data_IF_657297642863
#
_entry.id   IF_657297642863
#
_cell.length_a   1.000
_cell.length_b   1.000
_cell.length_c   1.000
_cell.angle_alpha   90.00
_cell.angle_beta   90.00
_cell.angle_gamma   90.00
#
_symmetry.space_group_name_H-M   'P 1'
#
loop_
_entity.id
_entity.type
_entity.pdbx_description
1 polymer ?
#
# COMPACT_ATOMS: atom_id res chain seq x y z
N UNK A 1 -13.79 -21.00 -30.80
CA UNK A 1 -14.06 -20.70 -28.83
C UNK A 1 -12.77 -19.96 -28.34
N UNK A 2 -12.74 -18.90 -27.92
CA UNK A 2 -11.21 -18.49 -27.45
C UNK A 2 -10.83 -18.90 -26.25
N UNK A 3 -10.26 -19.55 -25.98
CA UNK A 3 -9.45 -20.24 -24.51
C UNK A 3 -9.06 -19.63 -23.84
N UNK A 4 -9.70 -19.42 -22.64
CA UNK A 4 -9.02 -18.64 -22.01
C UNK A 4 -8.66 -19.26 -20.67
N UNK A 5 -7.57 -18.53 -20.39
CA UNK A 5 -6.93 -19.08 -19.24
C UNK A 5 -6.98 -18.93 -18.11
N UNK A 6 -8.25 -18.62 -17.30
CA UNK A 6 -9.03 -18.35 -16.12
C UNK A 6 -10.60 -18.11 -16.84
N UNK A 7 -10.96 -19.11 -16.69
CA UNK A 7 -12.45 -19.25 -16.92
C UNK A 7 -13.59 -18.83 -15.71
N UNK A 8 -14.34 -17.81 -15.80
CA UNK A 8 -15.21 -17.26 -14.73
C UNK A 8 -16.54 -17.24 -15.22
N UNK A 9 -17.27 -17.35 -13.89
CA UNK A 9 -17.25 -17.11 -12.99
C UNK A 9 -16.29 -18.86 -12.01
N UNK A 10 -15.00 -18.59 -11.32
CA UNK A 10 -14.83 -19.82 -10.43
C UNK A 10 -15.57 -19.70 -9.11
N UNK A 11 -15.31 -20.96 -8.91
CA UNK A 11 -15.46 -21.47 -7.09
C UNK A 11 -17.19 -20.73 -6.51
N UNK A 12 -17.88 -20.89 -7.46
CA UNK A 12 -19.09 -20.35 -7.15
C UNK A 12 -19.59 -20.59 -5.99
N UNK A 13 -20.20 -22.18 -5.55
CA UNK A 13 -20.62 -22.74 -4.66
C UNK A 13 -19.94 -22.04 -3.24
N UNK A 14 -18.42 -22.32 -3.13
CA UNK A 14 -17.35 -21.82 -2.34
C UNK A 14 -17.88 -20.54 -1.82
N UNK A 15 -17.44 -19.52 -2.70
CA UNK A 15 -18.00 -17.95 -2.89
C UNK A 15 -19.00 -17.38 -2.50
N UNK A 16 -20.18 -17.82 -2.33
CA UNK A 16 -21.42 -18.18 -2.31
C UNK A 16 -21.39 -17.83 -0.41
N UNK A 17 -20.96 -19.57 -0.25
CA UNK A 17 -20.68 -19.94 1.29
C UNK A 17 -20.22 -19.00 1.95
N UNK A 18 -19.09 -18.08 1.56
CA UNK A 18 -18.09 -17.15 2.15
C UNK A 18 -18.79 -15.98 2.24
N UNK A 19 -19.54 -15.75 1.49
CA UNK A 19 -20.41 -14.45 1.09
C UNK A 19 -21.95 -14.52 2.19
N UNK A 20 -22.40 -15.36 2.11
CA UNK A 20 -23.37 -15.80 3.57
C UNK A 20 -22.78 -16.44 4.88
N UNK A 21 -21.84 -16.44 5.13
CA UNK A 21 -21.03 -16.59 6.13
C UNK A 21 -20.73 -15.09 6.62
N UNK A 22 -19.90 -14.40 5.73
CA UNK A 22 -19.87 -12.92 5.80
C UNK A 22 -21.03 -11.78 6.65
N UNK A 23 -21.80 -12.04 5.61
CA UNK A 23 -22.77 -11.45 6.22
C UNK A 23 -23.54 -11.63 7.32
N UNK A 24 -23.47 -13.21 7.94
CA UNK A 24 -24.09 -13.11 9.03
C UNK A 24 -22.82 -12.84 10.26
N UNK A 25 -21.51 -12.34 9.97
CA UNK A 25 -20.91 -12.31 10.50
C UNK A 25 -20.71 -10.95 10.88
N UNK A 26 -21.09 -10.10 10.07
CA UNK A 26 -20.88 -8.67 9.62
C UNK A 26 -22.17 -8.35 10.59
N UNK A 27 -23.81 -8.62 10.62
CA UNK A 27 -24.85 -8.55 10.99
C UNK A 27 -24.63 -8.33 12.52
N UNK A 28 -23.72 -9.16 12.95
CA UNK A 28 -23.84 -10.00 14.10
C UNK A 28 -23.00 -8.98 14.70
N UNK A 29 -21.50 -8.55 14.29
CA UNK A 29 -20.49 -7.91 14.72
C UNK A 29 -20.04 -6.54 14.95
N UNK A 30 -20.97 -5.93 13.51
CA UNK A 30 -20.88 -4.84 13.55
C UNK A 30 -22.65 -4.05 13.35
N UNK A 31 -22.46 -2.81 13.00
CA UNK A 31 -23.82 -1.99 12.21
C UNK A 31 -23.33 -1.91 10.57
N UNK A 32 -23.34 -2.62 10.00
CA UNK A 32 -22.68 -2.41 8.44
C UNK A 32 -24.07 -1.56 7.62
N UNK A 33 -23.55 -0.50 6.99
CA UNK A 33 -24.76 -0.03 6.16
C UNK A 33 -24.16 0.34 4.38
N UNK A 34 -25.13 -0.38 3.89
CA UNK A 34 -24.91 0.15 2.30
C UNK A 34 -25.87 0.56 1.64
N UNK A 35 -25.12 1.88 1.09
CA UNK A 35 -26.03 3.15 0.83
C UNK A 35 -26.04 2.72 -0.62
N UNK A 36 -26.99 3.56 -1.51
CA UNK A 36 -27.54 3.73 -3.23
C UNK A 36 -27.33 2.32 -3.87
N UNK A 37 -27.82 1.27 -2.78
CA UNK A 37 -27.84 0.10 -3.45
C UNK A 37 -28.58 -0.21 -4.97
N UNK A 38 -29.42 1.10 -5.64
CA UNK A 38 -29.81 1.07 -6.81
C UNK A 38 -28.61 1.07 -7.82
N UNK A 39 -27.53 1.71 -7.43
CA UNK A 39 -26.42 2.45 -8.51
C UNK A 39 -25.82 0.94 -9.01
N UNK A 40 -25.93 -0.29 -8.47
CA UNK A 40 -25.67 -2.04 -8.67
C UNK A 40 -26.02 -2.04 -10.51
N UNK A 41 -25.05 -2.24 -11.20
CA UNK A 41 -25.33 -3.09 -12.20
C UNK A 41 -25.97 -4.22 -12.23
N UNK A 42 -26.57 -4.48 -13.47
CA UNK A 42 -27.61 -5.74 -13.29
C UNK A 42 -26.10 -7.27 -13.45
N UNK A 43 -25.41 -6.55 -14.36
CA UNK A 43 -24.09 -7.75 -14.29
C UNK A 43 -22.76 -6.92 -15.02
N UNK A 44 -22.20 -8.40 -15.59
CA UNK A 44 -20.41 -7.60 -16.09
C UNK A 44 -20.78 -7.37 -17.70
N UNK A 45 -20.18 -6.98 -18.18
CA UNK A 45 -18.48 -6.67 -17.95
C UNK A 45 -18.54 -5.31 -17.08
N UNK A 46 -17.92 -5.60 -16.01
CA UNK A 46 -17.75 -4.27 -14.68
C UNK A 46 -16.56 -4.30 -13.97
N UNK A 47 -16.11 -2.89 -13.84
CA UNK A 47 -14.83 -2.90 -12.97
C UNK A 47 -15.29 -2.25 -12.19
N UNK A 48 -14.98 -2.97 -10.45
CA UNK A 48 -14.87 -2.58 -9.21
C UNK A 48 -14.10 -1.79 -8.11
N UNK A 49 -14.11 -0.55 -8.21
CA UNK A 49 -12.91 -0.01 -7.44
C UNK A 49 -13.36 0.57 -5.47
N UNK A 50 -12.64 0.87 -5.01
CA UNK A 50 -12.50 1.63 -3.81
C UNK A 50 -11.36 2.16 -3.46
N UNK A 51 -11.74 3.40 -2.14
CA UNK A 51 -10.82 2.97 -1.30
C UNK A 51 -10.20 2.33 -0.54
N UNK A 52 -8.70 2.28 -0.34
CA UNK A 52 -7.62 1.23 0.03
C UNK A 52 -7.22 1.52 1.52
N UNK A 53 -7.84 1.40 2.61
CA UNK A 53 -7.47 1.90 3.89
C UNK A 53 -7.07 0.80 5.06
N UNK A 54 -7.89 0.03 4.48
CA UNK A 54 -7.91 -1.45 5.66
C UNK A 54 -8.15 -2.25 4.84
N UNK A 55 -7.89 -4.12 5.56
CA UNK A 55 -8.34 -5.05 4.87
C UNK A 55 -9.70 -5.58 4.53
N UNK A 56 -10.54 -4.76 5.86
CA UNK A 56 -11.83 -4.97 5.66
C UNK A 56 -12.88 -4.33 4.42
N UNK A 57 -12.24 -3.49 4.16
CA UNK A 57 -13.41 -3.07 2.41
C UNK A 57 -13.23 -4.02 1.40
N UNK A 58 -12.03 -4.81 1.13
CA UNK A 58 -12.18 -5.85 0.52
C UNK A 58 -13.35 -7.36 0.62
N UNK A 59 -13.47 -7.03 1.88
CA UNK A 59 -14.36 -8.22 3.01
C UNK A 59 -15.99 -7.44 2.37
N UNK A 60 -15.83 -6.24 2.88
CA UNK A 60 -17.37 -5.67 2.24
C UNK A 60 -17.48 -5.57 1.08
N UNK A 61 -16.87 -5.25 -0.26
CA UNK A 61 -17.23 -5.31 -1.43
C UNK A 61 -17.28 -6.65 -1.61
N UNK A 62 -16.94 -7.92 -1.33
CA UNK A 62 -16.80 -9.42 -1.44
C UNK A 62 -18.51 -9.87 -1.30
N UNK A 63 -19.13 -9.18 0.09
CA UNK A 63 -19.86 -10.39 0.90
C UNK A 63 -21.07 -9.09 0.34
N UNK A 64 -21.01 -7.28 0.00
CA UNK A 64 -22.24 -6.78 -0.03
C UNK A 64 -22.72 -6.48 -1.52
N UNK A 65 -21.72 -6.79 -2.45
CA UNK A 65 -21.97 -6.01 -3.86
C UNK A 65 -23.26 -7.57 -4.33
N UNK A 66 -23.90 -7.25 -5.23
CA UNK A 66 -25.01 -8.48 -5.42
C UNK A 66 -24.52 -9.61 -6.31
N UNK A 67 -23.17 -9.26 -7.08
CA UNK A 67 -22.46 -10.50 -8.12
C UNK A 67 -21.46 -11.30 -7.57
N UNK A 68 -20.59 -12.50 -7.81
CA UNK A 68 -19.37 -12.71 -7.67
C UNK A 68 -18.47 -11.64 -8.46
N UNK A 69 -17.54 -11.37 -7.51
CA UNK A 69 -16.26 -10.48 -7.84
C UNK A 69 -14.84 -11.37 -8.09
N UNK A 70 -14.12 -11.17 -9.16
CA UNK A 70 -12.73 -11.84 -9.13
C UNK A 70 -11.82 -10.79 -8.91
N UNK A 71 -11.45 -11.03 -7.65
CA UNK A 71 -10.65 -9.50 -6.82
C UNK A 71 -9.03 -9.91 -7.23
N UNK A 72 -8.38 -8.76 -7.60
CA UNK A 72 -7.10 -8.68 -8.34
C UNK A 72 -6.28 -7.95 -6.92
N UNK A 73 -5.39 -8.23 -5.98
CA UNK A 73 -4.49 -8.12 -5.12
C UNK A 73 -3.30 -8.47 -4.80
N UNK A 74 -2.68 -8.24 -3.68
CA UNK A 74 -1.08 -8.27 -3.41
C UNK A 74 -0.88 -9.69 -4.03
N UNK A 75 0.04 -10.11 -4.33
CA UNK A 75 0.74 -10.94 -5.07
C UNK A 75 2.43 -10.97 -4.98
N UNK A 76 2.93 -10.04 -4.33
CA UNK A 76 4.52 -9.41 -4.24
C UNK A 76 4.77 -9.74 -2.88
N UNK A 77 3.46 -9.97 -1.78
CA UNK A 77 4.09 -10.20 -0.44
C UNK A 77 3.44 -11.34 -0.17
N UNK A 78 4.05 -11.90 0.98
CA UNK A 78 2.98 -12.82 2.03
C UNK A 78 2.21 -12.18 2.43
N UNK A 79 0.94 -12.95 2.82
CA UNK A 79 -0.06 -12.38 3.65
C UNK A 79 0.07 -12.88 4.78
N UNK A 80 -0.50 -12.68 6.12
CA UNK A 80 0.11 -12.95 7.28
C UNK A 80 -1.27 -14.50 7.12
N UNK A 81 -1.14 -15.27 8.19
CA UNK A 81 -1.24 -16.49 7.98
C UNK A 81 -3.19 -16.57 7.56
N UNK A 82 -3.79 -16.06 8.77
CA UNK A 82 -5.22 -16.21 8.35
C UNK A 82 -5.82 -15.39 7.10
N UNK A 83 -5.50 -14.23 6.96
CA UNK A 83 -5.94 -13.38 5.48
C UNK A 83 -4.84 -14.35 4.49
N UNK A 84 -4.24 -14.91 4.77
CA UNK A 84 -3.63 -15.74 3.38
C UNK A 84 -4.09 -16.94 3.10
N UNK A 85 -4.82 -17.43 3.92
CA UNK A 85 -5.94 -18.88 3.97
C UNK A 85 -6.85 -17.89 3.21
N UNK A 86 -7.71 -17.03 3.42
CA UNK A 86 -9.13 -16.48 3.08
C UNK A 86 -8.49 -16.16 2.16
N UNK A 87 -7.76 -15.39 0.98
CA UNK A 87 -7.36 -14.87 0.16
C UNK A 87 -7.18 -15.96 -1.07
N UNK A 88 -6.26 -17.09 -0.49
CA UNK A 88 -6.09 -18.23 -1.26
C UNK A 88 -7.74 -19.14 -1.66
N UNK A 89 -8.45 -19.34 -1.22
CA UNK A 89 -9.51 -19.86 -0.46
C UNK A 89 -10.68 -18.99 -1.31
N UNK A 90 -10.49 -17.76 -1.05
CA UNK A 90 -10.92 -16.96 -2.09
C UNK A 90 -10.50 -16.81 -3.51
N UNK A 91 -9.90 -17.45 -4.04
CA UNK A 91 -9.01 -17.21 -5.30
C UNK A 91 -8.67 -16.01 -5.93
N UNK A 92 -7.91 -15.27 -5.38
CA UNK A 92 -7.64 -13.68 -5.51
C UNK A 92 -6.62 -13.78 -7.09
N UNK A 93 -6.80 -12.69 -8.05
CA UNK A 93 -5.72 -12.79 -9.18
C UNK A 93 -4.49 -11.86 -8.70
N UNK A 94 -3.37 -12.89 -8.57
CA UNK A 94 -2.05 -12.43 -7.61
C UNK A 94 -1.48 -11.29 -8.51
N UNK A 95 -0.91 -10.05 -7.95
CA UNK A 95 -0.77 -8.94 -8.53
C UNK A 95 0.70 -8.65 -8.39
N UNK A 96 1.61 -8.42 -9.46
CA UNK A 96 3.21 -8.49 -8.85
C UNK A 96 3.46 -6.75 -8.72
N UNK A 97 2.94 -6.31 -8.04
CA UNK A 97 3.16 -4.50 -8.16
C UNK A 97 4.71 -4.18 -8.30
N UNK A 98 4.93 -3.20 -8.73
CA UNK A 98 6.35 -2.15 -8.57
C UNK A 98 7.08 -2.76 -10.51
N UNK A 99 6.42 -3.87 -11.08
CA UNK A 99 6.54 -4.03 -12.35
C UNK A 99 5.19 -4.52 -13.15
N UNK A 100 5.66 -4.44 -14.04
CA UNK A 100 4.45 -4.16 -15.46
C UNK A 100 3.88 -5.80 -15.05
N UNK A 101 3.44 -6.26 -14.40
CA UNK A 101 2.56 -7.43 -14.38
C UNK A 101 1.24 -7.64 -15.22
N UNK A 102 2.42 -7.64 -16.87
CA UNK A 102 1.11 -7.77 -17.85
C UNK A 102 0.30 -9.51 -17.50
N UNK A 103 0.88 -10.52 -17.09
CA UNK A 103 -0.02 -11.67 -16.77
C UNK A 103 -1.36 -11.51 -15.88
N UNK A 104 -0.93 -10.68 -14.83
CA UNK A 104 -2.13 -10.45 -13.79
C UNK A 104 -3.12 -9.78 -14.75
N UNK A 105 -2.64 -8.63 -15.30
CA UNK A 105 -3.68 -7.58 -16.17
C UNK A 105 -4.60 -8.18 -17.22
N UNK A 106 -4.13 -9.49 -18.22
CA UNK A 106 -4.47 -10.24 -19.38
C UNK A 106 -5.29 -11.23 -18.27
N UNK A 107 -5.18 -11.69 -17.12
CA UNK A 107 -6.36 -12.41 -16.47
C UNK A 107 -7.62 -11.65 -16.07
N UNK A 108 -6.94 -10.02 -15.86
CA UNK A 108 -8.37 -9.60 -15.84
C UNK A 108 -9.15 -9.00 -16.98
N UNK A 109 -8.25 -8.59 -18.14
CA UNK A 109 -9.00 -8.65 -19.53
C UNK A 109 -10.12 -10.16 -19.75
N UNK A 110 -9.24 -11.18 -19.32
CA UNK A 110 -10.04 -12.40 -20.07
C UNK A 110 -11.54 -12.49 -18.78
N UNK A 111 -11.72 -12.02 -17.63
CA UNK A 111 -12.76 -12.29 -16.87
C UNK A 111 -13.79 -11.24 -17.26
N UNK A 112 -13.55 -9.99 -17.99
CA UNK A 112 -14.29 -8.41 -18.16
C UNK A 112 -14.67 -9.49 -19.83
N UNK A 113 -13.70 -9.70 -20.44
CA UNK A 113 -14.26 -10.83 -21.77
C UNK A 113 -15.32 -11.59 -21.63
N UNK A 114 -15.05 -12.21 -20.79
CA UNK A 114 -16.51 -13.52 -20.59
C UNK A 114 -18.07 -13.24 -19.65
N UNK A 115 -18.08 -11.55 -19.87
CA UNK A 115 -18.91 -10.53 -18.88
C UNK A 115 -19.43 -10.83 -17.19
N UNK A 116 -17.36 -11.12 -17.08
CA UNK A 116 -17.41 -11.04 -15.52
C UNK A 116 -16.63 -9.92 -15.31
N UNK A 117 -16.86 -9.76 -13.25
CA UNK A 117 -16.05 -8.70 -12.82
C UNK A 117 -15.19 -8.62 -11.96
N UNK A 118 -14.25 -7.27 -12.27
CA UNK A 118 -12.99 -7.48 -11.36
C UNK A 118 -13.35 -6.22 -10.91
N UNK A 119 -12.79 -6.56 -9.06
CA UNK A 119 -12.19 -5.73 -8.37
C UNK A 119 -10.69 -5.65 -7.90
N UNK A 120 -10.45 -4.51 -7.93
CA UNK A 120 -9.05 -3.90 -8.05
C UNK A 120 -9.51 -2.88 -7.20
N UNK A 121 -8.56 -2.25 -5.79
CA UNK A 121 -8.46 -0.54 -5.51
C UNK A 121 -7.52 -0.42 -6.38
N UNK A 122 -7.22 0.85 -6.86
CA UNK A 122 -6.85 1.95 -7.72
C UNK A 122 -5.95 2.57 -6.83
N UNK A 123 -5.34 2.55 -5.20
CA UNK A 123 -4.04 2.85 -5.13
C UNK A 123 -2.94 2.38 -4.88
N UNK A 124 -3.08 0.86 -4.97
CA UNK A 124 -1.95 0.21 -5.30
C UNK A 124 -1.65 -0.34 -3.75
N UNK A 125 -2.42 -0.07 -2.79
CA UNK A 125 -2.18 -0.68 -1.36
C UNK A 125 -2.35 -0.57 -0.22
N UNK A 126 -2.06 -0.67 1.23
CA UNK A 126 -2.31 0.28 2.31
C UNK A 126 -0.86 0.76 2.71
N UNK A 127 -0.78 1.70 2.56
CA UNK A 127 0.87 1.97 2.74
C UNK A 127 1.28 3.55 3.69
N UNK A 128 -0.15 4.65 3.81
CA UNK A 128 -0.35 5.47 4.09
C UNK A 128 -2.18 5.64 4.72
N UNK A 129 -2.15 6.37 5.69
CA UNK A 129 -3.48 6.82 5.62
C UNK A 129 -4.21 8.16 5.17
N UNK A 130 -3.11 8.50 4.27
CA UNK A 130 -3.77 9.67 3.30
C UNK A 130 -4.29 9.19 1.50
N UNK A 131 -5.16 9.53 1.20
CA UNK A 131 -5.45 8.94 -0.26
C UNK A 131 -4.02 9.14 -0.96
N UNK A 132 -3.84 8.10 -1.93
CA UNK A 132 -2.73 8.36 -3.11
C UNK A 132 -3.10 8.57 -4.48
N UNK A 133 -1.76 8.76 -4.98
CA UNK A 133 -1.74 9.09 -6.41
C UNK A 133 -2.37 7.49 -7.22
N UNK A 134 -3.65 7.75 -7.78
CA UNK A 134 -4.32 7.05 -8.90
C UNK A 134 -3.07 6.10 -9.89
N UNK A 135 -3.45 4.87 -9.51
CA UNK A 135 -2.36 4.15 -10.45
C UNK A 135 -3.11 3.99 -11.86
N UNK A 136 -2.68 4.05 -13.32
CA UNK A 136 -3.14 3.50 -14.24
C UNK A 136 -3.72 2.52 -14.75
N UNK A 137 -4.06 1.42 -13.96
CA UNK A 137 -4.01 0.43 -14.35
C UNK A 137 -5.46 -0.05 -14.25
N UNK A 138 -6.27 0.94 -13.85
CA UNK A 138 -7.46 0.79 -13.02
C UNK A 138 -8.16 1.58 -14.83
N UNK A 139 -7.67 2.98 -15.49
CA UNK A 139 -8.18 3.30 -16.40
C UNK A 139 -7.63 2.49 -17.57
N UNK A 140 -6.68 1.57 -18.02
CA UNK A 140 -5.85 1.00 -18.87
C UNK A 140 -7.01 -0.30 -19.09
N UNK A 141 -7.13 -1.06 -17.98
CA UNK A 141 -8.23 -2.14 -18.43
C UNK A 141 -9.58 -1.81 -18.56
N UNK A 142 -9.96 -0.30 -18.43
CA UNK A 142 -11.54 0.16 -18.77
C UNK A 142 -11.27 0.34 -19.94
N UNK A 143 -10.79 1.10 -20.48
CA UNK A 143 -10.02 1.24 -22.35
C UNK A 143 -10.17 -0.35 -22.81
N UNK A 144 -9.17 -0.72 -22.68
CA UNK A 144 -8.80 -2.33 -23.19
C UNK A 144 -10.25 -3.05 -23.35
N UNK A 145 -10.62 -3.24 -21.95
CA UNK A 145 -12.25 -4.01 -22.09
C UNK A 145 -13.96 -3.58 -22.33
N UNK A 146 -13.38 -2.19 -22.17
CA UNK A 146 -14.62 -1.50 -22.99
C UNK A 146 -15.04 -1.23 -21.81
N UNK A 147 -14.93 -1.50 -20.27
CA UNK A 147 -15.94 -2.10 -19.37
C UNK A 147 -15.90 -0.73 -18.27
N UNK A 148 -17.46 0.04 -18.22
CA UNK A 148 -17.42 0.36 -17.23
C UNK A 148 -16.79 0.38 -16.15
N UNK A 149 -16.39 1.01 -15.16
CA UNK A 149 -16.10 1.27 -13.58
C UNK A 149 -17.10 1.38 -12.25
N UNK A 150 -17.70 1.05 -11.50
CA UNK A 150 -18.18 1.34 -10.34
C UNK A 150 -16.87 1.49 -9.31
N UNK A 151 -17.65 3.32 -8.75
CA UNK A 151 -16.63 3.37 -7.56
C UNK A 151 -17.93 3.31 -6.52
N UNK A 152 -16.80 3.14 -5.27
CA UNK A 152 -17.23 2.54 -3.81
C UNK A 152 -16.13 3.25 -2.74
N UNK A 153 -16.71 4.35 -1.56
CA UNK A 153 -16.59 4.36 -0.64
C UNK A 153 -16.68 3.64 0.38
N UNK A 154 -16.00 3.61 1.20
CA UNK A 154 -15.66 3.28 2.60
C UNK A 154 -15.59 4.02 3.63
N UNK A 155 -16.53 3.95 4.63
CA UNK A 155 -16.08 4.36 5.79
C UNK A 155 -16.39 3.48 7.10
N UNK A 156 -15.86 4.21 8.47
CA UNK A 156 -15.35 3.77 9.07
C UNK A 156 -14.68 2.30 9.37
N UNK A 157 -14.18 2.04 8.30
CA UNK A 157 -13.51 1.03 8.43
C UNK A 157 -11.99 0.78 9.31
N UNK A 158 -11.40 1.68 9.47
CA UNK A 158 -10.03 2.15 10.22
C UNK A 158 -10.85 1.70 11.45
N UNK A 159 -9.41 0.74 11.80
CA UNK A 159 -9.74 -0.04 13.07
C UNK A 159 -11.08 -1.00 13.75
N UNK A 160 -11.47 -0.86 12.57
CA UNK A 160 -12.79 -2.03 12.79
C UNK A 160 -13.13 -2.82 12.65
N UNK A 161 -12.04 -3.95 12.71
CA UNK A 161 -11.25 -5.42 12.61
C UNK A 161 -11.06 -5.45 14.23
N UNK A 162 -10.86 -4.50 15.02
CA UNK A 162 -10.24 -4.66 16.20
C UNK A 162 -11.66 -4.62 16.86
N UNK A 163 -12.55 -3.04 16.70
CA UNK A 163 -13.70 -3.28 17.29
C UNK A 163 -14.72 -4.80 17.15
N UNK A 164 -14.46 -5.28 15.84
CA UNK A 164 -15.05 -6.46 15.80
C UNK A 164 -14.48 -7.62 17.16
N UNK A 165 -13.47 -7.53 17.13
CA UNK A 165 -13.24 -8.68 18.03
C UNK A 165 -13.55 -7.99 19.43
N UNK A 166 -13.65 -7.17 19.79
CA UNK A 166 -13.72 -6.28 21.02
C UNK A 166 -14.81 -6.15 21.21
N UNK A 167 -16.10 -6.71 20.52
CA UNK A 167 -17.37 -6.58 20.53
C UNK A 167 -18.01 -5.86 20.27
N UNK A 168 -17.38 -4.36 20.01
CA UNK A 168 -17.74 -3.18 20.33
C UNK A 168 -18.64 -2.96 18.89
N UNK A 169 -19.16 -3.33 18.54
CA UNK A 169 -19.85 -3.22 16.91
C UNK A 169 -19.79 -2.11 15.76
N UNK A 170 -18.73 -1.79 15.60
CA UNK A 170 -18.55 -0.51 15.08
C UNK A 170 -19.13 -0.43 13.97
N UNK A 171 -19.72 1.13 13.77
CA UNK A 171 -20.09 1.51 12.19
C UNK A 171 -19.25 1.74 11.08
N UNK A 172 -19.98 0.98 9.95
CA UNK A 172 -19.17 0.65 8.53
C UNK A 172 -20.51 1.50 7.55
N UNK A 173 -20.07 1.83 6.79
CA UNK A 173 -20.57 2.69 5.52
C UNK A 173 -19.72 1.92 4.33
N UNK A 174 -20.84 1.53 3.29
CA UNK A 174 -20.09 1.27 2.14
C UNK A 174 -20.94 2.07 1.14
N UNK A 175 -20.78 2.84 0.44
CA UNK A 175 -21.25 3.69 -0.33
C UNK A 175 -21.25 3.70 -1.84
N UNK A 176 -22.05 3.35 -2.66
CA UNK A 176 -22.02 2.67 -3.86
C UNK A 176 -22.49 4.40 -5.08
N UNK A 177 -21.13 4.48 -6.01
CA UNK A 177 -21.39 5.64 -6.96
C UNK A 177 -22.23 5.07 -7.90
N UNK A 178 -22.23 5.83 -8.84
CA UNK A 178 -22.99 5.42 -10.19
C UNK A 178 -21.57 5.25 -11.21
N UNK A 179 -22.04 4.05 -11.60
CA UNK A 179 -21.27 4.03 -12.63
C UNK A 179 -20.10 4.78 -13.95
N UNK A 180 -19.09 5.05 -13.91
CA UNK A 180 -18.47 5.77 -15.01
C UNK A 180 -18.29 4.85 -16.30
N UNK A 181 -18.51 5.30 -17.10
CA UNK A 181 -18.54 5.01 -18.43
C UNK A 181 -17.03 4.80 -18.78
N UNK A 182 -16.97 3.67 -19.45
CA UNK A 182 -15.33 3.03 -19.93
C UNK A 182 -14.89 4.13 -20.17
N UNK A 183 -13.39 3.85 -20.41
CA UNK A 183 -12.52 5.17 -20.23
C UNK A 183 -12.41 5.03 -22.30
N UNK A 184 -12.19 6.38 -23.07
CA UNK A 184 -11.98 6.72 -24.34
C UNK A 184 -11.00 7.40 -24.78
N UNK A 185 -10.96 7.27 -26.16
CA UNK A 185 -9.91 7.94 -26.86
C UNK A 185 -10.09 9.56 -26.20
N UNK A 186 -8.78 10.02 -26.36
CA UNK A 186 -9.38 11.60 -26.50
C UNK A 186 -8.27 11.96 -27.25
N UNK A 187 -8.53 12.49 -28.27
CA UNK A 187 -7.94 13.43 -29.38
C UNK A 187 -6.65 14.04 -28.86
N UNK A 188 -5.69 14.45 -29.02
CA UNK A 188 -4.30 15.41 -28.75
C UNK A 188 -3.64 15.38 -27.53
N UNK A 189 -3.96 14.15 -26.76
CA UNK A 189 -3.43 13.36 -25.56
C UNK A 189 -2.56 12.50 -26.27
N UNK A 190 -1.82 11.96 -25.19
CA UNK A 190 -0.68 10.88 -25.49
C UNK A 190 -1.62 9.64 -24.55
N UNK A 191 -1.30 8.28 -24.71
CA UNK A 191 -2.29 7.17 -24.27
C UNK A 191 -1.76 7.49 -22.40
N UNK A 192 -0.70 7.95 -22.10
CA UNK A 192 0.31 7.86 -20.77
C UNK A 192 -1.07 8.45 -19.80
N UNK A 193 -1.14 9.78 -20.79
CA UNK A 193 -1.68 10.81 -20.00
C UNK A 193 -3.18 10.60 -19.81
N UNK A 194 -3.80 10.30 -20.52
CA UNK A 194 -5.15 9.63 -20.78
C UNK A 194 -5.67 8.60 -19.39
N UNK A 195 -4.63 7.74 -18.97
CA UNK A 195 -4.63 6.74 -18.63
C UNK A 195 -4.69 7.35 -16.91
N UNK A 196 -3.53 8.67 -16.39
CA UNK A 196 -3.41 9.39 -15.77
C UNK A 196 -4.91 9.98 -15.31
N UNK A 197 -5.29 11.06 -16.23
CA UNK A 197 -6.40 11.49 -15.92
C UNK A 197 -7.49 10.73 -15.37
N UNK A 198 -7.85 9.63 -16.39
CA UNK A 198 -8.57 8.86 -16.35
C UNK A 198 -8.50 7.75 -14.82
N UNK A 199 -8.03 7.96 -14.81
CA UNK A 199 -7.31 6.95 -12.88
C UNK A 199 -7.62 7.93 -11.49
N UNK A 200 -7.63 9.38 -11.87
CA UNK A 200 -7.76 10.20 -11.14
C UNK A 200 -9.30 10.87 -11.74
N UNK A 201 -9.81 10.58 -12.60
CA UNK A 201 -11.28 10.52 -12.33
C UNK A 201 -12.02 9.65 -11.28
N UNK A 202 -11.45 8.45 -11.53
CA UNK A 202 -11.63 7.37 -10.85
C UNK A 202 -11.17 7.50 -9.30
N UNK A 203 -10.26 8.46 -8.58
CA UNK A 203 -10.01 8.59 -7.93
C UNK A 203 -10.95 9.63 -6.92
N UNK A 204 -11.36 10.85 -7.61
CA UNK A 204 -12.24 11.89 -7.20
C UNK A 204 -13.62 10.89 -6.77
N UNK A 205 -14.03 10.34 -7.71
CA UNK A 205 -15.08 9.95 -7.62
C UNK A 205 -15.50 9.11 -6.81
N UNK A 206 -14.03 8.14 -6.10
CA UNK A 206 -14.15 7.29 -4.82
C UNK A 206 -14.09 7.96 -3.84
N UNK A 207 -13.38 9.48 -3.60
CA UNK A 207 -13.45 10.34 -2.82
C UNK A 207 -14.61 11.14 -2.15
N UNK A 208 -15.93 11.33 -3.44
CA UNK A 208 -17.10 12.00 -3.07
C UNK A 208 -18.06 11.00 -2.29
N UNK A 209 -17.55 9.57 -2.37
CA UNK A 209 -18.25 8.51 -1.76
C UNK A 209 -17.68 8.41 -0.35
N UNK A 210 -16.61 9.07 0.19
CA UNK A 210 -16.28 8.93 1.44
C UNK A 210 -16.89 9.89 2.28
N UNK A 211 -17.62 8.83 3.67
CA UNK A 211 -18.26 9.63 4.89
C UNK A 211 -16.70 11.02 4.73
N UNK A 212 -17.44 11.91 5.21
CA UNK A 212 -16.39 13.91 5.23
C UNK A 212 -15.74 13.10 6.47
N UNK A 213 -16.00 12.48 7.52
CA UNK A 213 -15.39 12.53 8.81
C UNK A 213 -14.35 11.53 8.31
N UNK A 214 -14.48 10.62 7.54
CA UNK A 214 -13.46 9.60 7.41
C UNK A 214 -12.58 9.86 6.09
N UNK A 215 -12.44 10.91 5.54
CA UNK A 215 -11.94 11.70 4.12
C UNK A 215 -10.79 11.94 5.10
N UNK A 216 -9.72 11.12 5.47
CA UNK A 216 -8.42 11.26 6.19
C UNK A 216 -7.61 11.67 5.16
N UNK A 217 -7.44 13.41 5.40
CA UNK A 217 -7.18 14.32 5.07
C UNK A 217 -6.07 14.56 6.17
N UNK A 218 -4.73 13.83 6.27
CA UNK A 218 -3.80 14.06 6.92
C UNK A 218 -3.20 16.04 7.06
N UNK A 219 -3.01 16.47 8.26
CA UNK A 219 -2.21 18.01 8.15
C UNK A 219 -1.89 17.94 6.94
N UNK A 220 -2.17 19.33 6.20
CA UNK A 220 -1.16 19.82 4.80
C UNK A 220 -0.17 20.54 5.78
N UNK A 221 0.90 19.45 4.94
CA UNK A 221 2.51 20.00 5.39
C UNK A 221 3.06 20.94 4.21
N UNK A 222 4.09 22.00 4.78
CA UNK A 222 4.47 22.82 4.10
C UNK A 222 6.07 22.70 4.23
N UNK A 223 7.46 22.76 3.29
CA UNK A 223 8.35 22.73 3.13
C UNK A 223 9.23 21.61 4.52
N UNK A 224 8.34 20.32 3.68
CA UNK A 224 9.02 18.96 4.62
C UNK A 224 10.05 18.57 3.99
N UNK A 225 11.15 18.37 4.78
CA UNK A 225 12.87 18.10 4.93
C UNK A 225 13.16 16.85 5.55
N UNK A 226 14.13 16.02 5.39
CA UNK A 226 14.55 15.02 6.00
C UNK A 226 16.20 14.81 6.21
N UNK A 227 16.17 14.88 7.23
CA UNK A 227 18.15 14.35 7.05
C UNK A 227 18.03 13.15 8.13
N UNK A 228 19.27 12.57 7.98
CA UNK A 228 19.96 11.33 8.40
C UNK A 228 20.91 11.81 9.14
N UNK A 229 21.12 11.83 10.28
CA UNK A 229 22.01 11.77 11.66
C UNK A 229 22.82 10.47 11.75
N UNK A 230 24.20 10.59 11.68
CA UNK A 230 24.67 9.28 12.48
C UNK A 230 25.46 9.71 12.88
N UNK A 231 25.66 8.92 14.37
CA UNK A 231 26.60 9.13 15.54
C UNK A 231 27.48 7.56 15.76
N UNK A 232 28.67 7.62 15.39
CA UNK A 232 30.08 6.17 15.61
C UNK A 232 30.44 6.57 17.23
N UNK A 233 30.51 5.63 17.71
CA UNK A 233 31.36 5.65 19.42
C UNK A 233 32.59 4.51 19.25
N UNK A 234 33.28 4.33 19.95
CA UNK A 234 34.45 3.54 19.90
C UNK A 234 34.02 3.05 21.27
N UNK A 235 34.91 2.23 21.72
CA UNK A 235 34.76 1.24 22.81
C UNK A 235 34.94 1.53 24.19
N UNK A 236 35.44 3.45 24.01
CA UNK A 236 35.33 3.95 25.39
C UNK A 236 34.12 4.85 25.48
N UNK A 237 33.29 4.52 24.25
CA UNK A 237 31.82 5.42 24.35
C UNK A 237 32.43 6.76 23.81
N UNK A 238 33.16 6.92 23.82
CA UNK A 238 33.37 8.31 22.85
C UNK A 238 33.39 8.30 21.20
N UNK A 239 33.04 10.03 21.31
CA UNK A 239 32.43 9.87 19.55
C UNK A 239 33.45 9.84 18.81
N UNK A 240 33.33 9.40 17.83
CA UNK A 240 34.54 9.70 16.59
C UNK A 240 33.73 9.95 15.38
N UNK A 241 34.33 10.73 14.81
CA UNK A 241 34.17 11.55 13.29
C UNK A 241 34.00 10.48 12.56
N UNK A 242 32.71 10.54 11.54
CA UNK A 242 33.02 9.62 10.28
C UNK A 242 33.66 10.04 9.21
N UNK A 243 34.40 9.23 8.21
CA UNK A 243 35.09 9.80 7.31
C UNK A 243 34.22 10.82 6.05
N UNK A 244 35.10 12.10 5.90
CA UNK A 244 34.05 12.78 4.93
C UNK A 244 33.71 12.06 3.29
N UNK A 245 34.79 11.13 2.90
CA UNK A 245 34.64 10.28 2.26
C UNK A 245 32.75 8.89 1.97
N UNK A 246 32.64 8.92 3.24
CA UNK A 246 31.40 8.06 3.44
C UNK A 246 30.07 9.20 3.43
N UNK A 247 30.03 10.09 3.22
CA UNK A 247 29.25 11.22 3.42
C UNK A 247 28.08 10.45 2.28
N UNK A 248 26.57 10.77 2.98
CA UNK A 248 25.35 9.61 2.58
C UNK A 248 24.55 11.12 1.69
N UNK A 249 24.94 10.88 0.51
CA UNK A 249 24.64 11.83 -0.47
C UNK A 249 22.57 11.26 -0.50
N UNK A 250 22.16 10.41 -0.12
CA UNK A 250 20.69 10.04 -0.35
C UNK A 250 20.42 9.86 0.92
N UNK A 251 21.37 10.50 2.36
CA UNK A 251 20.60 10.57 3.51
C UNK A 251 19.22 10.88 4.02
N UNK A 252 18.90 11.96 3.40
CA UNK A 252 17.75 12.63 3.23
C UNK A 252 16.13 11.18 3.08
N UNK A 253 16.65 10.49 1.84
CA UNK A 253 15.60 9.84 1.12
C UNK A 253 15.57 8.50 2.04
N UNK A 254 16.81 8.18 2.80
CA UNK A 254 16.63 7.22 3.72
C UNK A 254 16.16 7.45 4.62
N UNK A 255 16.27 8.48 5.61
CA UNK A 255 15.40 9.82 6.89
C UNK A 255 14.10 9.56 6.50
N UNK A 256 13.31 9.54 5.37
CA UNK A 256 12.34 9.43 4.90
C UNK A 256 11.43 8.19 5.19
N UNK A 257 12.44 7.32 4.66
CA UNK A 257 12.04 5.35 4.93
C UNK A 257 11.79 5.18 6.09
N UNK A 258 12.57 5.96 7.00
CA UNK A 258 12.39 5.89 8.52
C UNK A 258 11.14 6.30 9.06
N UNK A 259 10.45 7.39 8.75
CA UNK A 259 9.31 7.81 9.07
C UNK A 259 8.21 7.89 8.62
N UNK A 260 8.79 6.32 7.51
CA UNK A 260 7.67 5.20 6.63
C UNK A 260 7.24 4.07 7.44
N UNK A 261 6.72 3.70 8.85
CA UNK A 261 6.80 2.73 9.76
C UNK A 261 6.51 1.51 8.84
N UNK A 262 5.32 1.39 8.17
CA UNK A 262 4.72 0.40 7.43
C UNK A 262 5.87 -0.17 6.65
N UNK A 263 6.53 0.32 5.94
CA UNK A 263 8.08 -0.44 5.81
C UNK A 263 8.43 -1.29 6.17
N UNK A 264 8.75 -0.80 7.00
CA UNK A 264 9.76 -1.76 8.09
C UNK A 264 8.93 -2.71 8.75
N UNK A 265 7.54 -2.48 8.90
CA UNK A 265 6.88 -3.35 9.53
C UNK A 265 6.59 -4.62 8.13
N UNK A 266 6.59 -3.84 6.85
CA UNK A 266 6.33 -5.29 6.10
C UNK A 266 8.20 -6.21 5.87
N UNK A 267 8.99 -5.46 6.06
CA UNK A 267 10.11 -6.08 6.27
C UNK A 267 9.89 -7.58 7.25
N UNK A 268 9.96 -7.13 8.23
CA UNK A 268 9.52 -7.89 9.48
C UNK A 268 8.63 -8.77 9.38
N UNK A 269 7.35 -8.35 9.21
CA UNK A 269 6.22 -9.18 9.37
C UNK A 269 5.52 -10.17 8.40
N UNK A 270 5.97 -9.60 6.94
CA UNK A 270 5.80 -10.21 6.09
C UNK A 270 6.36 -10.91 5.38
N UNK A 271 8.14 -10.07 5.04
CA UNK A 271 9.13 -10.35 4.58
C UNK A 271 9.60 -11.26 6.18
N UNK A 272 9.62 -11.26 6.85
CA UNK A 272 10.33 -11.74 7.97
C UNK A 272 11.45 -11.86 7.72
N UNK A 273 12.28 -10.71 7.57
CA UNK A 273 13.95 -10.19 7.71
C UNK A 273 14.02 -9.75 8.71
N UNK A 274 15.10 -10.07 9.37
CA UNK A 274 16.12 -9.10 10.47
C UNK A 274 16.23 -7.88 10.31
N UNK A 275 15.53 -6.79 10.97
CA UNK A 275 15.24 -5.64 10.35
C UNK A 275 15.27 -4.79 12.13
N UNK A 276 15.98 -5.74 13.03
CA UNK A 276 15.34 -5.06 14.40
C UNK A 276 16.16 -3.72 15.09
N UNK A 277 17.27 -3.81 14.07
CA UNK A 277 18.35 -2.60 14.58
C UNK A 277 18.33 -1.36 13.39
N UNK A 278 17.23 -1.22 12.41
CA UNK A 278 16.72 -0.65 11.80
C UNK A 278 15.47 -0.07 11.89
N UNK A 279 14.88 -0.92 13.28
CA UNK A 279 13.88 -0.64 14.00
C UNK A 279 13.55 0.18 15.25
N UNK A 280 15.20 0.25 15.71
CA UNK A 280 15.57 0.65 17.26
C UNK A 280 16.40 1.56 16.43
N UNK A 281 16.19 2.86 16.11
CA UNK A 281 16.70 4.00 15.57
C UNK A 281 16.81 4.85 16.99
N UNK A 282 17.84 5.93 16.93
CA UNK A 282 17.95 6.54 18.12
C UNK A 282 18.70 5.93 19.31
N UNK A 283 19.19 4.58 18.65
CA UNK A 283 19.74 3.80 19.71
C UNK A 283 21.25 3.30 19.06
N UNK A 284 22.07 2.86 20.42
CA UNK A 284 23.59 2.78 19.39
C UNK A 284 23.21 1.12 19.22
N UNK A 285 24.00 0.87 18.18
CA UNK A 285 23.78 -0.72 17.79
C UNK A 285 25.55 -0.73 17.63
N UNK A 286 25.56 -2.62 17.64
CA UNK A 286 26.50 -2.78 17.12
C UNK A 286 27.06 -2.98 15.27
N UNK A 287 28.06 -2.34 15.35
CA UNK A 287 28.34 -2.05 13.48
C UNK A 287 28.04 -3.26 12.75
N UNK A 288 28.13 -4.62 13.26
CA UNK A 288 28.03 -5.96 12.45
C UNK A 288 26.73 -6.02 12.23
N UNK A 289 26.09 -6.43 13.33
CA UNK A 289 24.55 -6.51 13.54
C UNK A 289 23.57 -5.59 12.45
N UNK A 290 23.69 -4.44 12.43
CA UNK A 290 23.59 -3.41 11.80
C UNK A 290 23.73 -3.33 9.98
N UNK A 291 24.99 -4.14 10.02
CA UNK A 291 25.52 -4.41 8.40
C UNK A 291 24.56 -5.52 7.85
N UNK A 292 24.44 -6.15 9.33
CA UNK A 292 23.36 -7.86 8.47
C UNK A 292 21.97 -7.07 8.31
N UNK A 293 21.69 -6.60 9.33
CA UNK A 293 20.07 -6.31 8.88
C UNK A 293 19.89 -5.43 7.36
N UNK A 294 20.90 -4.65 7.12
CA UNK A 294 20.88 -4.03 5.77
C UNK A 294 20.98 -4.43 4.50
N UNK A 295 21.86 -5.39 4.37
CA UNK A 295 22.53 -6.64 3.62
C UNK A 295 21.05 -7.14 3.27
N UNK A 296 20.50 -7.90 4.66
CA UNK A 296 18.99 -8.63 4.30
C UNK A 296 18.43 -7.72 3.44
N UNK A 297 17.99 -6.26 3.89
CA UNK A 297 17.45 -5.86 2.93
C UNK A 297 18.06 -5.35 1.60
N UNK A 298 18.83 -5.24 1.75
CA UNK A 298 19.50 -4.91 0.11
C UNK A 298 19.36 -6.33 -1.03
N UNK A 299 19.46 -7.49 -0.24
CA UNK A 299 19.55 -8.67 -0.44
C UNK A 299 18.09 -8.62 -1.58
N UNK A 300 16.68 -8.36 -0.49
CA UNK A 300 15.68 -8.84 -0.83
C UNK A 300 15.41 -7.39 -2.01
N UNK A 301 15.61 -6.15 -2.05
CA UNK A 301 15.72 -5.16 -2.53
C UNK A 301 16.09 -5.21 -3.64
N UNK A 302 17.38 -6.17 -4.47
CA UNK A 302 18.09 -6.39 -5.87
C UNK A 302 17.61 -7.48 -6.04
N UNK A 303 17.36 -8.71 -5.40
CA UNK A 303 17.24 -10.16 -6.11
C UNK A 303 15.68 -10.08 -6.01
N UNK A 304 15.10 -9.61 -5.50
CA UNK A 304 13.43 -10.29 -4.99
C UNK A 304 12.55 -9.86 -5.70
N UNK A 305 12.53 -8.29 -5.29
CA UNK A 305 11.69 -7.24 -5.60
C UNK A 305 12.20 -5.92 -5.73
N UNK A 306 13.24 -5.77 -7.32
CA UNK A 306 13.60 -4.21 -7.13
C UNK A 306 12.64 -2.68 -7.18
N UNK A 307 11.48 -3.49 -7.23
CA UNK A 307 11.11 -2.20 -7.80
C UNK A 307 9.87 -1.86 -6.42
N UNK A 308 10.28 -2.89 -5.49
CA UNK A 308 9.54 -2.98 -3.84
C UNK A 308 9.37 -0.99 -3.91
N UNK A 309 10.38 -0.20 -3.88
CA UNK A 309 10.36 1.17 -2.89
C UNK A 309 9.71 2.44 -3.97
N UNK A 310 10.33 1.62 -5.18
CA UNK A 310 9.63 3.10 -6.50
C UNK A 310 8.57 3.32 -7.31
N UNK A 311 7.64 1.64 -6.79
CA UNK A 311 6.37 1.78 -7.07
C UNK A 311 5.71 2.41 -5.64
N UNK A 312 6.28 2.50 -4.38
CA UNK A 312 5.58 2.99 -3.16
C UNK A 312 5.54 4.66 -2.86
N UNK A 313 7.05 5.04 -3.43
CA UNK A 313 7.75 6.63 -3.34
C UNK A 313 7.80 7.08 -4.65
N UNK A 314 7.44 6.33 -5.89
CA UNK A 314 7.89 6.91 -7.52
C UNK A 314 8.97 6.52 -7.74
N UNK A 315 9.99 6.23 -8.91
CA UNK A 315 11.09 6.10 -9.30
C UNK A 315 12.25 6.91 -8.45
N UNK A 316 11.87 8.24 -8.33
CA UNK A 316 13.65 9.63 -7.69
C UNK A 316 13.41 9.20 -6.65
N UNK A 317 12.61 9.24 -5.70
CA UNK A 317 12.19 8.92 -4.10
C UNK A 317 12.94 7.56 -3.85
N UNK A 318 12.10 6.19 -4.67
CA UNK A 318 12.36 5.03 -4.19
C UNK A 318 13.64 4.37 -4.62
N UNK A 319 14.59 4.80 -5.24
CA UNK A 319 15.99 4.78 -5.84
C UNK A 319 16.73 5.55 -5.28
N UNK A 320 16.75 6.77 -5.05
CA UNK A 320 17.27 7.46 -3.73
C UNK A 320 17.59 6.79 -2.02
N UNK A 321 16.43 6.22 -1.80
CA UNK A 321 15.75 5.18 -0.22
C UNK A 321 16.78 3.65 -0.66
N UNK A 322 17.00 3.38 -1.79
CA UNK A 322 17.98 2.48 -1.96
C UNK A 322 19.18 3.34 -1.64
N UNK A 323 19.60 3.77 -2.78
CA UNK A 323 20.69 4.21 -2.58
C UNK A 323 21.51 4.75 -1.23
N UNK A 324 20.73 5.27 -0.35
CA UNK A 324 20.95 5.63 0.93
C UNK A 324 21.24 4.25 1.64
N UNK A 325 20.45 2.94 1.68
CA UNK A 325 20.69 2.25 2.42
C UNK A 325 22.14 1.28 1.63
N UNK A 326 22.00 1.70 0.56
CA UNK A 326 23.96 1.38 0.08
C UNK A 326 25.11 2.33 0.35
N UNK A 327 24.56 3.09 0.96
CA UNK A 327 25.54 4.55 1.78
C UNK A 327 25.94 3.77 2.69
N UNK A 328 24.28 4.00 3.32
CA UNK A 328 24.99 3.28 5.09
C UNK A 328 25.37 1.75 5.60
N UNK A 329 25.24 1.05 4.01
CA UNK A 329 25.82 -0.16 4.37
C UNK A 329 27.58 0.13 4.65
N UNK A 330 28.03 1.09 3.63
CA UNK A 330 29.85 1.86 3.87
C UNK A 330 29.62 1.90 4.82
N UNK A 331 28.97 2.98 5.19
CA UNK A 331 29.21 3.49 6.65
C UNK A 331 29.38 2.29 7.96
N UNK A 332 28.53 0.88 7.95
CA UNK A 332 28.47 0.06 8.66
C UNK A 332 29.82 -0.28 8.83
N UNK A 333 29.76 -0.80 7.21
CA UNK A 333 31.31 -1.69 7.05
C UNK A 333 32.14 -0.76 7.92
N UNK A 334 32.56 0.01 7.68
CA UNK A 334 33.79 0.99 8.18
C UNK A 334 33.58 0.76 9.81
N UNK A 335 32.32 1.25 9.92
CA UNK A 335 32.37 0.99 11.13
C UNK A 335 32.75 -0.68 11.90
N UNK A 336 32.34 -1.59 11.60
CA UNK A 336 32.59 -2.91 11.92
C UNK A 336 33.92 -3.53 11.86
N UNK A 337 35.06 -2.55 11.04
CA UNK A 337 35.94 -3.19 10.67
C UNK A 337 36.83 -2.23 11.87
N UNK A 338 36.31 -1.27 12.61
CA UNK A 338 36.97 -0.59 13.85
C UNK A 338 36.28 -0.84 14.96
N UNK A 339 35.14 -2.00 15.15
CA UNK A 339 34.19 -2.71 16.30
C UNK A 339 33.68 -1.36 17.32
N UNK A 340 33.08 -0.01 16.08
CA UNK A 340 32.30 0.86 16.79
C UNK A 340 30.84 0.30 16.64
N UNK A 341 30.19 1.11 17.85
CA UNK A 341 28.75 0.99 17.66
C UNK A 341 28.07 2.46 16.96
N UNK A 342 27.32 2.31 16.47
CA UNK A 342 26.31 3.58 15.02
C UNK A 342 24.90 3.65 15.93
N UNK A 343 24.52 4.93 16.19
CA UNK A 343 23.49 5.18 16.12
C UNK A 343 22.97 5.97 14.90
N UNK A 344 21.51 5.76 14.52
CA UNK A 344 20.79 6.63 13.19
C UNK A 344 20.04 7.17 13.98
N UNK A 345 19.86 8.74 13.77
CA UNK A 345 19.12 9.47 14.00
C UNK A 345 17.82 10.07 12.48
N UNK A 346 17.31 9.55 12.18
CA UNK A 346 16.50 10.34 10.96
C UNK A 346 15.22 11.28 11.91
N UNK A 347 15.74 12.68 11.17
CA UNK A 347 14.96 13.62 11.10
C UNK A 347 14.02 14.00 10.28
N UNK A 348 12.97 14.95 10.58
CA UNK A 348 12.02 15.45 9.79
C UNK A 348 11.50 16.66 10.00
N UNK A 349 11.79 17.77 9.55
CA UNK A 349 11.44 18.94 9.12
C UNK A 349 9.83 19.71 8.63
N UNK A 350 9.29 20.12 9.37
CA UNK A 350 7.75 21.12 8.19
C UNK A 350 7.36 21.83 9.26
N UNK A 351 6.40 22.61 8.41
CA UNK A 351 5.41 23.48 8.86
C UNK A 351 4.44 23.02 8.34
N UNK A 352 3.49 23.24 9.61
CA UNK A 352 1.63 22.65 9.23
C UNK A 352 1.09 23.92 8.37
N UNK A 353 0.02 23.88 7.56
CA UNK A 353 -0.84 25.09 7.10
C UNK A 353 -1.12 25.70 8.01
N UNK A 354 -1.00 27.04 7.70
CA UNK A 354 -1.17 28.13 8.91
C UNK A 354 -0.85 28.47 9.83
N UNK A 355 0.34 27.66 10.17
CA UNK A 355 1.44 27.93 11.52
C UNK A 355 2.54 28.62 10.90
N UNK A 356 3.34 29.24 11.73
CA UNK A 356 4.77 29.68 11.65
C UNK A 356 6.09 28.68 12.64
N UNK A 357 5.50 28.08 13.30
CA UNK A 357 6.69 27.36 13.51
C UNK A 357 7.38 26.08 12.96
N UNK A 358 8.30 25.40 13.16
CA UNK A 358 8.91 24.87 12.36
C UNK A 358 8.52 23.55 13.68
N UNK A 359 8.10 22.81 13.19
CA UNK A 359 8.10 21.22 13.75
C UNK A 359 8.74 20.37 13.50
N UNK A 360 9.62 19.53 14.69
CA UNK A 360 10.81 18.81 14.48
C UNK A 360 10.65 16.92 14.96
N UNK A 361 10.72 16.39 14.35
CA UNK A 361 10.27 14.87 14.80
C UNK A 361 11.73 14.10 14.39
N UNK A 362 12.40 13.61 15.14
CA UNK A 362 13.40 12.99 15.21
C UNK A 362 13.14 11.20 15.51
N UNK A 363 12.39 11.00 16.67
CA UNK A 363 11.50 9.64 16.36
C UNK A 363 9.91 9.67 15.54
N UNK A 364 10.39 8.55 14.56
CA UNK A 364 9.83 8.49 13.59
C UNK A 364 8.54 7.79 14.46
N UNK A 365 8.21 7.87 15.52
CA UNK A 365 7.26 6.90 16.30
C UNK A 365 7.35 5.61 16.64
N UNK A 366 7.71 5.20 18.19
CA UNK A 366 7.50 3.59 17.96
C UNK A 366 6.04 2.88 17.45
N UNK A 367 6.33 2.77 15.76
CA UNK A 367 5.46 1.93 15.13
C UNK A 367 5.09 0.80 15.58
N UNK A 368 4.45 0.88 16.99
CA UNK A 368 4.47 -1.06 17.53
C UNK A 368 3.36 -1.09 17.86
N UNK A 369 2.14 -0.10 17.60
CA UNK A 369 0.66 -0.54 17.91
C UNK A 369 -0.15 0.21 16.77
N UNK A 370 0.05 -0.35 15.56
CA UNK A 370 -0.91 -0.95 14.77
C UNK A 370 -0.71 -2.35 14.37
#
# INVERSE_FOLDING_TARGET
MTDYSLKSPRRRILRAGMRGFGRGLFNTLSRTQVNNKENFPKGGPLIVVGNHIAVIEVALMVVYSPWQIEMMGAGDLPFEPGLGWVVHTYGFIPVRRGSTDRASMEKGLEVLAQGGIVGIFPEGGIWSTQLKKAQSGVAWLSYRAQAPILPIGFGGVAGALKGMFELKRPEMVMNVGKPIPPIQDREGISKKQMFADGAETVMRAIEELIPPEDVMRGPKINDERFELQLQALNGTNSSVSIPPELHMENGPALARMFHQPVILNVFRKNLRLPVETLRAVNQHHAADTLCQDIDTVLGYLNNDNPYFLTYRFGNQVGWAMKDGLEELRKVTQWAKNEDYLLSITPVRRYYLEGQSEEIVEDDPGSAHSI
#
